data_IF_985114844256
#
_entry.id   IF_985114844256
#
_cell.length_a   1.000
_cell.length_b   1.000
_cell.length_c   1.000
_cell.angle_alpha   90.00
_cell.angle_beta   90.00
_cell.angle_gamma   90.00
#
_symmetry.space_group_name_H-M   'P 1'
#
loop_
_entity.id
_entity.type
_entity.pdbx_description
1 polymer ?
#
# COMPACT_ATOMS: atom_id res chain seq x y z
N UNK A 1 12.30 10.21 -21.03
CA UNK A 1 11.68 10.03 -19.78
C UNK A 1 10.15 10.30 -18.97
N UNK A 2 9.36 9.47 -18.89
CA UNK A 2 7.91 9.67 -18.97
C UNK A 2 7.68 10.80 -17.59
N UNK A 3 6.39 11.75 -17.81
CA UNK A 3 6.64 12.60 -16.78
C UNK A 3 5.93 12.30 -15.45
N UNK A 4 6.13 12.36 -14.22
CA UNK A 4 5.22 11.61 -12.63
C UNK A 4 4.09 11.35 -13.51
N UNK A 5 3.08 10.52 -12.69
CA UNK A 5 2.17 9.71 -13.15
C UNK A 5 1.24 11.15 -11.99
N UNK A 6 0.16 11.36 -12.39
CA UNK A 6 -0.35 12.08 -11.37
C UNK A 6 -1.96 11.78 -11.09
N UNK A 7 -2.51 10.18 -11.18
CA UNK A 7 -3.59 9.61 -11.36
C UNK A 7 -3.03 8.27 -10.75
N UNK A 8 -3.80 7.26 -10.31
CA UNK A 8 -3.84 6.28 -10.40
C UNK A 8 -3.86 5.25 -11.93
N UNK A 9 -4.84 5.87 -12.49
CA UNK A 9 -4.77 5.03 -13.89
C UNK A 9 -3.53 5.32 -14.65
N UNK A 10 -2.94 6.48 -14.60
CA UNK A 10 -1.45 6.72 -15.37
C UNK A 10 -0.93 6.04 -14.31
N UNK A 11 -0.85 5.87 -13.01
CA UNK A 11 0.49 4.77 -12.69
C UNK A 11 0.07 3.90 -13.19
N UNK A 12 -1.15 3.21 -12.74
CA UNK A 12 -1.13 1.98 -13.56
C UNK A 12 -0.50 1.60 -15.08
N UNK A 13 -0.69 2.84 -16.05
CA UNK A 13 -0.42 2.65 -17.13
C UNK A 13 1.11 2.17 -17.45
N UNK A 14 1.49 2.94 -16.09
CA UNK A 14 3.27 3.08 -16.38
C UNK A 14 3.99 2.25 -15.71
N UNK A 15 3.30 1.46 -14.62
CA UNK A 15 3.10 0.20 -13.88
C UNK A 15 2.97 -0.90 -14.81
N UNK A 16 2.28 -1.46 -15.72
CA UNK A 16 2.12 -1.98 -16.71
C UNK A 16 3.05 -1.52 -17.72
N UNK A 17 3.34 -0.97 -18.28
CA UNK A 17 4.50 -0.77 -19.56
C UNK A 17 5.98 -1.26 -19.38
N UNK A 18 6.20 -0.72 -17.64
CA UNK A 18 7.34 -1.23 -17.21
C UNK A 18 7.17 -2.63 -17.58
N UNK A 19 6.34 -3.42 -16.85
CA UNK A 19 6.69 -4.64 -16.46
C UNK A 19 5.99 -5.50 -18.12
N UNK A 20 5.37 -4.90 -18.82
CA UNK A 20 5.68 -5.34 -20.76
C UNK A 20 6.92 -5.78 -20.99
N UNK A 21 7.70 -4.54 -21.06
CA UNK A 21 9.10 -4.03 -21.45
C UNK A 21 9.90 -5.30 -21.11
N UNK A 22 9.97 -5.73 -19.84
CA UNK A 22 10.60 -6.78 -19.17
C UNK A 22 10.07 -8.32 -19.55
N UNK A 23 9.04 -8.68 -19.95
CA UNK A 23 7.99 -9.50 -20.16
C UNK A 23 7.72 -10.12 -18.77
N UNK A 24 7.29 -9.20 -17.96
CA UNK A 24 7.32 -9.44 -16.64
C UNK A 24 5.62 -9.89 -16.37
N UNK A 25 5.22 -9.89 -17.07
CA UNK A 25 3.50 -9.65 -16.78
C UNK A 25 3.03 -11.53 -16.96
N UNK A 26 3.67 -12.24 -17.10
CA UNK A 26 3.58 -13.39 -17.31
C UNK A 26 3.52 -14.35 -15.75
N UNK A 27 4.60 -13.59 -14.79
CA UNK A 27 4.72 -13.53 -13.55
C UNK A 27 4.11 -13.26 -12.50
N UNK A 28 2.92 -11.86 -13.32
CA UNK A 28 1.95 -11.16 -12.34
C UNK A 28 0.46 -11.72 -12.17
N UNK A 29 1.01 -12.80 -11.81
CA UNK A 29 -0.81 -13.41 -11.56
C UNK A 29 -1.01 -12.94 -10.16
N UNK A 30 -2.75 -12.73 -9.51
CA UNK A 30 -3.14 -12.24 -8.37
C UNK A 30 -2.20 -12.62 -7.43
N UNK A 31 -2.27 -14.04 -7.45
CA UNK A 31 -1.39 -14.79 -6.34
C UNK A 31 -0.41 -14.11 -6.11
N UNK A 32 0.62 -13.95 -7.05
CA UNK A 32 1.82 -13.71 -7.09
C UNK A 32 2.01 -12.35 -6.57
N UNK A 33 1.50 -10.81 -6.91
CA UNK A 33 1.04 -10.04 -6.40
C UNK A 33 0.92 -9.76 -5.52
N UNK A 34 -0.02 -10.71 -4.78
CA UNK A 34 -0.90 -10.28 -3.97
C UNK A 34 0.28 -10.92 -2.40
N UNK A 35 1.60 -11.68 -3.30
CA UNK A 35 2.35 -12.58 -2.19
C UNK A 35 3.21 -10.85 -2.04
N UNK A 36 3.48 -10.96 -3.21
CA UNK A 36 4.63 -9.10 -3.34
C UNK A 36 4.54 -8.23 -2.42
N UNK A 37 2.79 -7.89 -2.19
CA UNK A 37 2.31 -7.00 -1.29
C UNK A 37 2.54 -7.19 0.08
N UNK A 38 2.72 -8.52 0.32
CA UNK A 38 3.17 -9.18 2.23
C UNK A 38 4.35 -8.72 1.87
N UNK A 39 5.88 -9.48 0.95
CA UNK A 39 7.35 -8.95 1.16
C UNK A 39 7.52 -8.17 1.29
N UNK A 40 7.06 -6.99 0.33
CA UNK A 40 7.45 -5.64 0.27
C UNK A 40 6.85 -4.61 1.46
N UNK A 41 5.94 -5.09 2.02
CA UNK A 41 5.19 -5.18 3.45
C UNK A 41 6.20 -4.99 4.51
N UNK A 42 6.39 -6.42 4.39
CA UNK A 42 7.90 -7.19 5.34
C UNK A 42 9.10 -5.93 5.61
N UNK A 43 9.12 -6.09 4.39
CA UNK A 43 10.31 -5.28 3.84
C UNK A 43 10.17 -3.49 4.62
N UNK A 44 9.69 -2.89 4.23
CA UNK A 44 8.79 -1.73 5.00
C UNK A 44 9.27 -1.40 6.34
N UNK A 45 8.20 -2.95 7.06
CA UNK A 45 8.62 -2.96 8.51
C UNK A 45 9.96 -3.10 8.99
N UNK A 46 10.90 -3.65 8.40
CA UNK A 46 12.56 -4.03 8.53
C UNK A 46 12.85 -2.47 9.01
N UNK A 47 12.29 -1.32 8.45
CA UNK A 47 13.10 -0.08 8.72
C UNK A 47 12.46 0.45 9.97
N UNK A 48 11.65 0.08 10.67
CA UNK A 48 11.13 0.24 11.83
C UNK A 48 11.76 -0.75 12.75
N UNK A 49 11.41 -1.86 12.66
CA UNK A 49 11.34 -3.13 13.33
C UNK A 49 11.91 -2.81 14.84
N UNK A 50 13.69 -2.40 14.73
CA UNK A 50 14.15 -2.06 15.49
C UNK A 50 14.30 -1.03 16.28
N UNK A 51 13.20 -0.31 15.94
CA UNK A 51 13.24 1.52 16.19
C UNK A 51 12.54 1.78 17.42
N UNK A 52 12.51 2.65 18.19
CA UNK A 52 11.23 2.93 19.20
C UNK A 52 10.06 3.76 18.66
N UNK A 53 9.33 3.98 19.46
CA UNK A 53 8.17 4.86 18.76
C UNK A 53 9.14 6.09 18.36
N UNK A 54 9.42 6.60 19.52
CA UNK A 54 9.82 7.72 19.37
C UNK A 54 10.67 8.09 18.31
N UNK A 55 12.00 7.60 18.06
CA UNK A 55 12.84 7.13 16.91
C UNK A 55 12.12 7.04 15.65
N UNK A 56 11.07 6.34 15.69
CA UNK A 56 10.27 6.30 14.22
C UNK A 56 9.64 7.43 13.95
N UNK A 57 9.24 8.59 14.83
CA UNK A 57 9.10 9.75 14.58
C UNK A 57 9.74 10.81 13.74
N UNK A 58 10.83 10.47 14.15
CA UNK A 58 12.39 11.52 13.95
C UNK A 58 13.29 10.62 13.07
N UNK A 59 13.08 9.92 11.68
CA UNK A 59 14.05 9.47 11.18
C UNK A 59 14.98 10.32 10.39
N UNK A 60 16.11 9.39 10.22
CA UNK A 60 17.26 10.38 9.26
C UNK A 60 17.18 10.25 7.79
N UNK A 61 17.70 11.64 7.67
CA UNK A 61 17.02 11.40 6.07
C UNK A 61 17.68 10.20 5.26
N UNK A 62 18.62 9.70 5.48
CA UNK A 62 18.75 8.26 4.35
C UNK A 62 17.59 7.15 4.79
N UNK A 63 17.15 7.09 6.13
CA UNK A 63 16.29 5.88 6.41
C UNK A 63 14.98 6.71 5.98
N UNK A 64 14.64 7.64 5.90
CA UNK A 64 13.56 8.35 5.14
C UNK A 64 13.24 7.79 4.32
N UNK A 65 14.59 8.35 2.87
CA UNK A 65 14.40 7.87 1.76
C UNK A 65 14.45 6.11 1.31
N UNK A 66 14.96 5.68 2.46
CA UNK A 66 14.93 3.98 2.26
C UNK A 66 13.20 3.75 2.47
N UNK A 67 12.47 4.58 3.61
CA UNK A 67 11.42 4.42 3.89
C UNK A 67 10.52 4.78 2.78
N UNK A 68 10.03 5.70 2.07
CA UNK A 68 10.40 6.20 0.75
C UNK A 68 9.40 5.65 -0.34
N UNK A 69 11.32 4.65 -0.25
CA UNK A 69 11.05 3.59 -1.48
C UNK A 69 10.43 2.35 -1.34
N UNK A 70 10.42 2.16 -0.31
CA UNK A 70 9.63 0.42 0.38
C UNK A 70 8.25 1.22 0.31
N UNK A 71 7.71 1.95 1.09
CA UNK A 71 6.11 2.42 1.02
C UNK A 71 5.69 2.39 -0.68
N UNK A 72 6.61 2.80 -1.84
CA UNK A 72 6.29 3.20 -3.07
C UNK A 72 6.00 1.61 -3.79
N UNK A 73 7.20 0.46 -3.45
CA UNK A 73 7.25 -0.83 -3.58
C UNK A 73 5.78 -1.61 -3.15
N UNK A 74 5.32 -1.47 -1.66
CA UNK A 74 3.80 -1.86 -1.61
C UNK A 74 2.72 -1.17 -2.08
N UNK A 75 2.67 -0.04 -2.24
CA UNK A 75 1.78 0.61 -3.32
C UNK A 75 1.97 0.37 -5.10
N UNK A 76 3.05 -0.01 -5.53
CA UNK A 76 3.33 -0.79 -6.90
C UNK A 76 2.40 -1.62 -6.82
N UNK A 77 3.09 -2.93 -5.83
CA UNK A 77 2.43 -4.12 -6.04
C UNK A 77 0.92 -4.18 -5.80
N UNK A 78 -0.12 -3.42 -4.93
CA UNK A 78 -0.75 -3.03 -5.16
C UNK A 78 -1.74 -2.45 -5.96
N UNK A 79 -0.98 -1.50 -7.01
CA UNK A 79 -1.84 -1.07 -8.08
C UNK A 79 -1.85 -2.36 -8.78
N UNK A 80 -0.29 -2.83 -8.94
CA UNK A 80 -0.37 -4.16 -10.06
C UNK A 80 -1.74 -4.58 -9.96
N UNK A 81 -1.78 -5.71 -8.31
CA UNK A 81 -2.66 -6.47 -8.27
C UNK A 81 -4.14 -6.45 -8.68
N UNK A 82 -4.56 -4.52 -7.97
CA UNK A 82 -6.06 -4.23 -8.48
C UNK A 82 -6.14 -4.07 -9.90
N UNK A 83 -4.83 -3.64 -10.94
CA UNK A 83 -5.14 -4.04 -12.12
C UNK A 83 -5.33 -5.00 -12.33
N UNK A 84 -5.06 -6.41 -12.49
CA UNK A 84 -4.94 -7.43 -12.91
C UNK A 84 -6.17 -8.05 -12.82
N UNK A 85 -6.92 -7.98 -10.94
CA UNK A 85 -8.09 -7.94 -11.03
C UNK A 85 -9.61 -7.10 -11.31
N UNK A 86 -8.85 -5.84 -12.25
CA UNK A 86 -10.22 -4.73 -12.47
C UNK A 86 -10.59 -4.28 -11.38
N UNK A 87 -10.17 -3.95 -9.70
CA UNK A 87 -10.20 -3.06 -8.92
C UNK A 87 -9.70 -1.70 -9.30
N UNK A 88 -11.21 -1.22 -8.91
CA UNK A 88 -10.89 0.60 -8.64
C UNK A 88 -10.24 0.98 -6.89
N UNK A 89 -9.27 0.84 -6.92
CA UNK A 89 -8.87 0.85 -5.66
C UNK A 89 -9.41 2.52 -5.12
N UNK A 90 -9.73 3.51 -5.32
CA UNK A 90 -10.17 4.75 -4.99
C UNK A 90 -11.67 4.11 -4.42
N UNK A 91 -12.22 3.64 -5.61
CA UNK A 91 -13.60 3.49 -5.30
C UNK A 91 -13.49 2.31 -3.45
N UNK A 92 -12.71 1.46 -3.95
CA UNK A 92 -12.82 0.16 -3.12
C UNK A 92 -12.56 0.94 -1.56
N UNK A 93 -11.84 1.89 -1.54
CA UNK A 93 -11.16 2.40 -0.33
C UNK A 93 -12.09 3.37 0.34
N UNK A 94 -13.02 4.56 -0.72
CA UNK A 94 -14.11 5.09 -0.01
C UNK A 94 -15.27 4.00 0.30
N UNK A 95 -15.59 3.44 -0.10
CA UNK A 95 -16.56 2.08 0.46
C UNK A 95 -16.29 1.43 1.56
N UNK A 96 -14.66 1.17 1.93
CA UNK A 96 -14.07 0.74 3.20
C UNK A 96 -14.41 1.56 4.16
N UNK A 97 -13.89 2.73 4.05
CA UNK A 97 -14.39 3.97 5.15
C UNK A 97 -15.31 3.81 5.45
N UNK A 98 -16.39 3.64 4.22
CA UNK A 98 -17.96 3.71 4.93
C UNK A 98 -18.50 2.73 6.01
N UNK A 99 -17.88 1.16 5.07
CA UNK A 99 -17.98 -0.13 6.44
C UNK A 99 -17.41 0.44 7.26
N UNK A 100 -16.06 0.68 7.38
CA UNK A 100 -15.47 0.65 8.81
C UNK A 100 -16.07 1.80 9.81
N UNK A 101 -16.30 2.99 9.26
CA UNK A 101 -17.34 3.99 10.06
C UNK A 101 -18.50 3.47 10.92
N UNK A 102 -19.17 2.28 10.41
CA UNK A 102 -19.96 1.66 10.90
C UNK A 102 -19.86 0.60 12.32
N UNK A 103 -18.65 0.13 11.36
CA UNK A 103 -18.38 -0.95 12.44
C UNK A 103 -17.58 -0.57 13.61
N UNK A 104 -17.19 0.97 13.72
CA UNK A 104 -16.46 1.06 14.56
C UNK A 104 -17.01 3.30 14.77
N UNK A 105 -18.00 2.86 15.30
CA UNK A 105 -18.41 4.43 15.36
C UNK A 105 -18.07 5.44 16.56
N UNK A 106 -17.93 6.74 15.86
CA UNK A 106 -17.05 7.66 16.46
C UNK A 106 -17.56 7.92 18.01
N UNK A 107 -18.37 7.96 18.64
CA UNK A 107 -18.93 8.33 19.65
C UNK A 107 -18.44 6.87 20.50
N UNK A 108 -18.14 5.98 20.16
CA UNK A 108 -17.88 4.53 20.84
C UNK A 108 -16.50 4.38 21.09
N UNK A 109 -15.81 4.59 19.81
CA UNK A 109 -14.36 4.66 19.62
C UNK A 109 -13.24 5.28 19.75
N UNK A 110 -13.97 6.67 20.08
CA UNK A 110 -12.92 7.85 20.13
C UNK A 110 -11.87 7.16 21.12
N UNK A 111 -10.79 7.67 20.97
CA UNK A 111 -9.48 7.43 21.64
C UNK A 111 -9.30 6.02 22.62
N UNK A 112 -10.17 4.95 21.94
CA UNK A 112 -9.81 3.34 21.59
C UNK A 112 -9.21 2.76 21.16
N UNK A 113 -8.40 1.62 20.74
CA UNK A 113 -7.97 0.81 19.80
C UNK A 113 -8.37 -0.48 20.04
N UNK A 114 -9.57 -0.25 21.00
CA UNK A 114 -10.40 -1.79 20.81
C UNK A 114 -10.73 -2.36 19.45
N UNK A 115 -10.69 -3.91 18.96
CA UNK A 115 -11.27 -3.97 17.64
C UNK A 115 -12.95 -4.27 17.82
N UNK A 116 -13.84 -3.73 16.98
CA UNK A 116 -15.25 -3.62 16.63
C UNK A 116 -16.05 -4.76 17.61
N UNK A 117 -15.65 -6.21 17.49
CA UNK A 117 -16.15 -7.01 18.31
C UNK A 117 -15.99 -7.15 19.88
N UNK A 118 -15.27 -6.26 20.31
CA UNK A 118 -14.88 -5.90 21.87
C UNK A 118 -15.56 -4.67 22.62
N UNK A 119 -16.09 -3.72 21.83
CA UNK A 119 -16.91 -2.99 22.53
C UNK A 119 -18.36 -3.57 23.26
#
# INVERSE_FOLDING_TARGET
MMPPPDSLDDLARAIRAFAEERDWDQFHTPKNLAMGVAIEAAELMEEFHWLTPEQSAQLPAQTLQAVRHEMADVFVYLVLLADKLGVDLMAAAAEKIAINAKKYPAETVRGKATKYDKY
#
